data_IF_299266708813
#
_entry.id   IF_299266708813
#
_cell.length_a   1.000
_cell.length_b   1.000
_cell.length_c   1.000
_cell.angle_alpha   90.00
_cell.angle_beta   90.00
_cell.angle_gamma   90.00
#
_symmetry.space_group_name_H-M   'P 1'
#
loop_
_entity.id
_entity.type
_entity.pdbx_description
1 polymer ?
#
# COMPACT_ATOMS: atom_id res chain seq x y z
N UNK A 1 -33.49 27.94 82.14
CA UNK A 1 -32.23 28.25 83.16
C UNK A 1 -30.80 27.50 82.60
N UNK A 2 -30.03 28.64 82.34
CA UNK A 2 -28.51 27.99 82.48
C UNK A 2 -27.91 26.77 81.96
N UNK A 3 -27.08 26.65 81.20
CA UNK A 3 -25.81 27.29 80.87
C UNK A 3 -24.51 26.04 81.56
N UNK A 4 -23.60 25.93 80.58
CA UNK A 4 -22.23 25.65 80.60
C UNK A 4 -22.07 24.30 81.54
N UNK A 5 -20.99 23.63 81.32
CA UNK A 5 -19.55 23.57 80.26
C UNK A 5 -19.16 21.46 80.51
N UNK A 6 -18.30 20.82 79.67
CA UNK A 6 -16.79 21.16 79.23
C UNK A 6 -16.71 20.54 78.02
N UNK A 7 -15.69 20.74 77.06
CA UNK A 7 -15.10 20.45 75.86
C UNK A 7 -13.80 18.70 76.14
N UNK A 8 -13.95 17.87 75.35
CA UNK A 8 -12.97 17.35 75.20
C UNK A 8 -12.78 17.09 73.43
N UNK A 9 -12.07 17.55 72.71
CA UNK A 9 -11.06 17.51 71.43
C UNK A 9 -11.30 16.19 71.20
N UNK A 10 -11.63 15.70 69.90
CA UNK A 10 -10.02 14.74 68.81
C UNK A 10 -10.75 15.32 68.02
N UNK A 11 -8.81 15.76 67.58
CA UNK A 11 -8.71 16.39 66.72
C UNK A 11 -9.35 16.28 65.16
N UNK A 12 -9.71 17.17 65.05
CA UNK A 12 -9.92 16.76 63.01
C UNK A 12 -8.42 17.30 62.27
N UNK A 13 -8.20 16.29 61.69
CA UNK A 13 -7.08 16.48 60.72
C UNK A 13 -6.95 17.81 59.70
N UNK A 14 -6.36 18.51 58.91
CA UNK A 14 -6.37 19.94 58.61
C UNK A 14 -7.04 19.15 57.13
N UNK A 15 -7.44 19.68 56.30
CA UNK A 15 -7.77 19.54 54.94
C UNK A 15 -6.66 19.30 54.21
N UNK A 16 -6.38 18.61 53.65
CA UNK A 16 -4.89 19.01 52.81
C UNK A 16 -5.52 19.67 51.04
N UNK A 17 -4.22 19.94 50.68
CA UNK A 17 -4.68 21.49 49.71
C UNK A 17 -5.40 20.73 48.58
N UNK A 18 -5.65 19.28 48.39
CA UNK A 18 -6.67 18.95 47.16
C UNK A 18 -7.94 19.46 47.25
N UNK A 19 -8.77 19.87 48.56
CA UNK A 19 -9.83 20.03 48.68
C UNK A 19 -10.24 21.58 48.08
N UNK A 20 -9.65 22.21 48.10
CA UNK A 20 -9.59 23.76 47.17
C UNK A 20 -10.28 23.91 45.66
N UNK A 21 -9.00 23.02 44.97
CA UNK A 21 -9.20 22.88 43.72
C UNK A 21 -9.92 22.27 43.04
N UNK A 22 -10.85 21.66 43.80
CA UNK A 22 -12.51 21.00 43.48
C UNK A 22 -13.68 21.61 43.34
N UNK A 23 -13.60 22.51 44.72
CA UNK A 23 -14.45 23.44 44.83
C UNK A 23 -14.38 24.44 43.47
N UNK A 24 -13.61 25.21 43.07
CA UNK A 24 -13.17 25.87 42.11
C UNK A 24 -13.08 25.20 40.53
N UNK A 25 -13.54 24.15 40.40
CA UNK A 25 -13.46 23.45 38.93
C UNK A 25 -15.15 22.92 38.57
N UNK A 26 -15.50 23.02 40.09
CA UNK A 26 -17.03 22.99 39.98
C UNK A 26 -17.45 24.32 39.96
N UNK A 27 -17.47 25.13 40.49
CA UNK A 27 -17.69 26.91 40.02
C UNK A 27 -17.57 27.33 39.02
N UNK A 28 -16.50 26.47 37.88
CA UNK A 28 -16.60 27.04 36.78
C UNK A 28 -17.00 25.96 35.72
N UNK A 29 -17.21 25.07 35.94
CA UNK A 29 -18.14 24.03 34.91
C UNK A 29 -19.59 24.61 35.47
N UNK A 30 -19.91 25.38 36.29
CA UNK A 30 -21.66 25.75 37.07
C UNK A 30 -21.34 26.75 35.97
N UNK A 31 -20.61 27.86 35.88
CA UNK A 31 -20.50 29.27 35.01
C UNK A 31 -20.54 29.18 33.72
N UNK A 32 -19.93 28.05 33.22
CA UNK A 32 -19.61 27.36 31.30
C UNK A 32 -21.40 27.12 31.54
N UNK A 33 -21.91 25.84 32.47
CA UNK A 33 -23.44 25.56 32.25
C UNK A 33 -24.74 26.38 31.99
N UNK A 34 -24.43 27.92 32.68
CA UNK A 34 -25.41 28.72 32.84
C UNK A 34 -25.02 30.55 31.79
N UNK A 35 -23.77 29.47 30.76
CA UNK A 35 -24.08 30.65 29.58
C UNK A 35 -23.29 31.87 30.15
N UNK A 36 -22.41 32.24 31.26
CA UNK A 36 -21.77 33.38 30.82
C UNK A 36 -20.87 33.62 30.42
N UNK A 37 -20.60 35.03 29.57
CA UNK A 37 -19.94 35.40 28.34
C UNK A 37 -18.58 35.43 29.04
N UNK A 38 -18.67 35.90 30.46
CA UNK A 38 -17.14 36.21 30.95
C UNK A 38 -16.14 35.15 31.50
N UNK A 39 -17.32 33.62 31.68
CA UNK A 39 -16.68 32.20 32.25
C UNK A 39 -15.18 32.02 31.25
N UNK A 40 -15.59 32.48 30.07
CA UNK A 40 -13.74 31.81 28.81
C UNK A 40 -13.04 32.52 29.34
N UNK A 41 -13.33 33.93 29.81
CA UNK A 41 -11.84 34.47 30.32
C UNK A 41 -11.12 33.95 31.66
N UNK A 42 -11.64 32.85 32.40
CA UNK A 42 -11.80 32.71 33.82
C UNK A 42 -11.60 31.17 33.61
N UNK A 43 -11.49 30.56 32.55
CA UNK A 43 -11.02 29.23 32.38
C UNK A 43 -9.93 28.61 31.55
N UNK A 44 -9.20 27.95 32.20
CA UNK A 44 -7.99 27.92 31.52
C UNK A 44 -8.19 26.86 30.33
N UNK A 45 -8.09 26.60 29.35
CA UNK A 45 -8.45 25.46 28.48
C UNK A 45 -8.15 24.34 29.32
N UNK A 46 -8.57 23.04 28.89
CA UNK A 46 -8.11 21.52 29.40
C UNK A 46 -6.61 21.65 29.11
N UNK A 47 -6.11 20.78 29.61
CA UNK A 47 -4.38 20.71 29.17
C UNK A 47 -5.10 19.16 28.24
N UNK A 48 -4.03 19.03 27.44
CA UNK A 48 -4.45 18.13 26.06
C UNK A 48 -4.53 16.68 25.92
N UNK A 49 -4.55 16.35 27.52
CA UNK A 49 -4.62 14.91 28.47
C UNK A 49 -6.61 15.11 28.77
N UNK A 50 -6.48 16.27 28.62
CA UNK A 50 -7.86 15.84 29.52
C UNK A 50 -9.14 15.53 28.55
N UNK A 51 -10.04 14.18 28.29
CA UNK A 51 -10.63 14.52 27.64
C UNK A 51 -12.13 14.20 28.33
N UNK A 52 -13.07 15.02 27.61
CA UNK A 52 -14.59 14.65 28.09
C UNK A 52 -14.83 13.17 29.08
N UNK A 53 -15.85 13.42 30.06
CA UNK A 53 -16.04 12.00 30.64
C UNK A 53 -16.56 10.94 29.75
N UNK A 54 -17.63 11.41 28.71
CA UNK A 54 -17.85 10.66 27.66
C UNK A 54 -16.74 9.89 26.89
N UNK A 55 -15.42 10.18 26.33
CA UNK A 55 -13.89 10.27 25.57
C UNK A 55 -13.58 9.27 26.37
N UNK A 56 -13.73 8.94 28.03
CA UNK A 56 -12.83 8.49 28.71
C UNK A 56 -12.17 6.72 28.54
N UNK A 57 -13.60 6.09 28.07
CA UNK A 57 -13.64 4.72 27.70
C UNK A 57 -12.51 4.71 26.08
N UNK A 58 -12.22 5.73 25.54
CA UNK A 58 -11.26 6.07 24.44
C UNK A 58 -10.25 6.43 24.97
N UNK A 59 -9.58 6.70 25.86
CA UNK A 59 -8.21 6.56 26.27
C UNK A 59 -7.58 5.24 26.30
N UNK A 60 -8.31 4.03 26.77
CA UNK A 60 -7.88 2.92 26.60
C UNK A 60 -8.23 1.99 25.14
N UNK A 61 -7.34 2.45 24.36
CA UNK A 61 -7.77 2.06 22.73
C UNK A 61 -7.85 0.23 22.77
N UNK A 62 -7.38 -0.73 23.55
CA UNK A 62 -7.42 -1.81 24.04
C UNK A 62 -9.01 -2.49 24.95
N UNK A 63 -9.56 -1.57 24.70
CA UNK A 63 -11.38 -1.61 25.50
C UNK A 63 -12.13 -1.83 24.22
N UNK A 64 -12.00 -0.78 23.21
CA UNK A 64 -12.76 -0.73 21.60
C UNK A 64 -12.19 -2.03 21.03
N UNK A 65 -12.74 -2.35 20.62
CA UNK A 65 -12.65 -3.72 19.31
C UNK A 65 -12.69 -2.99 18.55
N UNK A 66 -11.43 -2.78 17.88
CA UNK A 66 -10.82 -2.19 16.62
C UNK A 66 -10.62 -3.23 15.93
N UNK A 67 -10.60 -3.50 14.28
CA UNK A 67 -10.14 -4.08 13.82
C UNK A 67 -9.05 -4.07 12.67
N UNK A 68 -8.09 -3.55 14.34
CA UNK A 68 -6.59 -3.56 13.21
C UNK A 68 -5.95 -4.95 14.15
N UNK A 69 -4.66 -4.78 13.93
CA UNK A 69 -4.45 -4.75 12.61
C UNK A 69 -5.10 -5.35 11.50
N UNK A 70 -4.73 -4.54 10.20
CA UNK A 70 -4.96 -5.23 8.68
C UNK A 70 -3.90 -5.44 8.05
N UNK A 71 -4.26 -6.80 7.59
CA UNK A 71 -3.17 -7.42 6.04
C UNK A 71 -3.88 -6.44 5.35
N UNK A 72 -2.55 -5.92 4.24
CA UNK A 72 -3.08 -5.35 3.25
C UNK A 72 -2.41 -6.35 2.16
N UNK A 73 -3.44 -6.62 1.02
CA UNK A 73 -2.88 -7.37 0.15
C UNK A 73 -1.71 -6.65 -1.13
N UNK A 74 -1.08 -7.64 -1.19
CA UNK A 74 -0.25 -6.83 -2.62
C UNK A 74 -0.88 -6.20 -3.62
N UNK A 75 -0.44 -4.97 -4.80
CA UNK A 75 -0.57 -5.28 -5.80
C UNK A 75 -0.70 -6.70 -6.78
N UNK A 76 -1.92 -6.50 -7.39
CA UNK A 76 -1.62 -7.57 -8.52
C UNK A 76 -2.42 -9.22 -7.61
N UNK A 77 -2.62 -9.17 -6.39
CA UNK A 77 -3.01 -10.54 -5.79
C UNK A 77 -4.22 -10.19 -6.84
N UNK A 78 -4.16 -12.13 -6.90
CA UNK A 78 -5.44 -12.89 -7.73
C UNK A 78 -6.79 -12.46 -6.97
N UNK A 79 -7.32 -12.41 -6.11
CA UNK A 79 -8.11 -11.91 -5.27
C UNK A 79 -8.67 -10.43 -4.69
N UNK A 80 -8.88 -10.14 -5.60
CA UNK A 80 -9.15 -8.52 -5.54
C UNK A 80 -10.31 -8.12 -4.62
N UNK A 81 -11.14 -8.81 -4.46
CA UNK A 81 -12.58 -8.21 -3.23
C UNK A 81 -12.30 -7.50 -2.23
N UNK A 82 -11.18 -7.17 -1.77
CA UNK A 82 -11.08 -6.31 -0.59
C UNK A 82 -9.40 -5.99 -0.38
N UNK A 83 -9.09 -4.31 -0.42
CA UNK A 83 -7.80 -3.98 -0.55
C UNK A 83 -6.86 -4.53 0.44
N UNK A 84 -7.87 -4.30 1.93
CA UNK A 84 -7.38 -4.23 3.47
C UNK A 84 -8.67 -5.62 3.75
N UNK A 85 -8.16 -6.45 4.84
CA UNK A 85 -8.68 -7.61 5.68
C UNK A 85 -8.38 -7.52 6.95
N UNK A 86 -9.08 -7.19 7.89
CA UNK A 86 -8.61 -6.89 9.20
C UNK A 86 -7.92 -8.48 9.47
N UNK A 87 -6.68 -8.51 10.53
CA UNK A 87 -5.80 -9.89 10.85
C UNK A 87 -6.48 -11.11 11.13
N UNK A 88 -7.37 -10.64 12.31
CA UNK A 88 -8.07 -12.01 12.69
C UNK A 88 -8.99 -12.12 11.73
N UNK A 89 -9.70 -11.80 11.19
CA UNK A 89 -10.85 -12.15 9.95
C UNK A 89 -9.52 -13.29 8.78
N UNK A 90 -8.65 -12.75 8.57
CA UNK A 90 -7.90 -13.18 7.35
C UNK A 90 -7.14 -14.18 7.76
N UNK A 91 -6.85 -14.57 9.17
CA UNK A 91 -6.07 -15.60 9.57
C UNK A 91 -7.01 -16.89 10.09
N UNK A 92 -8.25 -16.27 10.18
CA UNK A 92 -9.42 -17.10 10.01
C UNK A 92 -9.84 -18.11 8.74
N UNK A 93 -9.71 -16.83 8.44
CA UNK A 93 -10.39 -17.65 6.83
C UNK A 93 -9.35 -18.39 5.93
N UNK A 94 -8.02 -18.32 6.31
CA UNK A 94 -6.93 -18.76 5.68
C UNK A 94 -6.69 -20.30 6.69
N UNK A 95 -7.34 -20.19 7.97
CA UNK A 95 -6.76 -21.28 8.75
C UNK A 95 -8.09 -22.22 8.12
N UNK A 96 -9.31 -21.20 7.74
CA UNK A 96 -10.46 -22.53 8.07
C UNK A 96 -10.21 -23.37 6.05
N UNK A 97 -9.70 -22.40 5.17
CA UNK A 97 -9.08 -23.13 4.09
C UNK A 97 -8.18 -24.08 4.03
N UNK A 98 -7.25 -23.98 4.76
CA UNK A 98 -6.15 -24.84 4.75
C UNK A 98 -6.33 -26.29 5.52
N UNK A 99 -6.93 -25.94 6.90
CA UNK A 99 -7.37 -27.18 7.53
C UNK A 99 -9.60 -27.01 8.30
N UNK A 100 -9.90 -27.55 7.13
CA UNK A 100 -11.48 -27.27 7.30
C UNK A 100 -11.97 -28.44 8.38
N UNK A 101 -11.06 -29.52 8.71
CA UNK A 101 -11.78 -30.29 10.25
C UNK A 101 -11.10 -30.13 11.01
N UNK A 102 -12.45 -30.54 12.12
CA UNK A 102 -12.18 -29.95 13.28
C UNK A 102 -10.73 -30.47 14.11
N UNK A 103 -9.99 -31.31 13.91
CA UNK A 103 -8.94 -32.03 14.46
C UNK A 103 -7.84 -31.39 13.69
N UNK A 104 -7.54 -31.12 12.27
CA UNK A 104 -7.19 -30.53 11.61
C UNK A 104 -6.41 -29.14 12.25
N UNK A 105 -5.10 -29.18 12.23
CA UNK A 105 -3.98 -28.27 12.96
C UNK A 105 -4.66 -27.39 14.56
N UNK A 106 -4.96 -28.68 14.99
CA UNK A 106 -5.95 -28.06 15.76
C UNK A 106 -5.02 -27.32 16.91
N UNK A 107 -3.53 -27.60 17.22
CA UNK A 107 -2.26 -26.68 18.06
C UNK A 107 -2.59 -25.06 17.74
N UNK A 108 -2.53 -25.25 16.14
CA UNK A 108 -2.18 -23.73 15.79
C UNK A 108 -3.86 -22.97 15.71
N UNK A 109 -4.78 -23.24 15.47
CA UNK A 109 -6.16 -22.91 15.46
C UNK A 109 -6.27 -22.57 17.52
N UNK A 110 -6.00 -23.48 18.14
CA UNK A 110 -6.07 -23.30 19.85
C UNK A 110 -5.48 -22.19 20.27
N UNK A 111 -4.23 -22.10 19.35
CA UNK A 111 -3.07 -21.10 19.76
C UNK A 111 -3.40 -19.34 18.21
N UNK A 112 -4.42 -19.99 17.93
CA UNK A 112 -4.31 -18.35 17.07
C UNK A 112 -4.44 -16.75 17.85
N UNK A 113 -5.51 -16.44 18.88
CA UNK A 113 -5.83 -15.39 19.81
C UNK A 113 -4.67 -14.90 20.41
N UNK A 114 -3.60 -16.27 20.84
CA UNK A 114 -2.38 -15.44 21.47
C UNK A 114 -1.24 -14.98 19.95
N UNK A 115 -1.34 -15.65 18.70
CA UNK A 115 -0.83 -15.35 17.41
C UNK A 115 -1.00 -14.00 17.18
N UNK A 116 -2.42 -13.87 17.00
CA UNK A 116 -2.98 -12.40 16.67
C UNK A 116 -2.37 -11.46 18.04
N UNK A 117 -2.27 -11.70 19.10
CA UNK A 117 -2.04 -10.81 20.35
C UNK A 117 -0.73 -10.40 19.92
N UNK A 118 0.36 -11.38 19.87
CA UNK A 118 1.93 -11.36 19.58
C UNK A 118 1.72 -10.32 18.61
N UNK A 119 1.25 -10.35 17.02
CA UNK A 119 1.49 -9.57 15.69
C UNK A 119 0.72 -7.97 16.66
N UNK A 120 0.12 -8.30 17.02
CA UNK A 120 -0.80 -6.63 17.66
C UNK A 120 -0.21 -5.77 18.76
N UNK A 121 0.97 -6.77 19.12
CA UNK A 121 2.15 -5.90 19.89
C UNK A 121 3.04 -5.79 19.48
N UNK A 122 3.56 -6.17 18.66
CA UNK A 122 4.64 -6.30 17.67
C UNK A 122 4.61 -5.03 16.56
N UNK A 123 3.50 -4.81 16.09
CA UNK A 123 2.75 -3.27 15.66
C UNK A 123 2.63 -2.33 15.91
N UNK A 124 3.46 -1.98 16.69
CA UNK A 124 3.84 -0.90 18.07
C UNK A 124 3.77 0.78 17.10
N UNK A 125 4.45 0.55 15.77
CA UNK A 125 4.63 1.93 14.86
C UNK A 125 3.75 1.50 13.72
N UNK A 126 3.62 2.99 13.34
CA UNK A 126 2.45 3.62 12.40
C UNK A 126 3.18 2.76 10.60
N UNK A 127 3.80 2.65 10.86
CA UNK A 127 4.22 1.92 9.82
C UNK A 127 3.91 0.43 8.66
N UNK A 128 3.50 0.00 7.47
CA UNK A 128 3.50 -1.54 7.26
C UNK A 128 4.76 -1.88 7.20
N UNK A 129 4.98 -3.54 8.02
CA UNK A 129 5.51 -4.02 8.20
C UNK A 129 5.48 -5.43 7.21
N UNK A 130 6.59 -5.87 6.74
CA UNK A 130 6.18 -7.37 5.94
C UNK A 130 5.57 -8.45 6.50
N UNK A 131 4.47 -9.12 6.01
CA UNK A 131 3.58 -9.71 7.25
C UNK A 131 4.35 -11.24 6.97
N UNK A 132 5.06 -12.00 5.98
CA UNK A 132 5.60 -13.20 6.55
C UNK A 132 7.19 -12.89 7.30
N UNK A 133 7.46 -12.22 7.22
CA UNK A 133 8.45 -11.93 8.12
C UNK A 133 8.21 -12.09 9.25
N UNK A 134 7.13 -10.70 10.21
CA UNK A 134 6.38 -10.36 11.00
C UNK A 134 5.78 -11.80 11.81
N UNK A 135 5.32 -12.24 10.86
CA UNK A 135 4.76 -14.28 10.74
C UNK A 135 5.89 -14.91 11.47
N UNK A 136 6.84 -15.20 10.88
CA UNK A 136 8.16 -15.69 11.03
C UNK A 136 8.44 -15.22 12.90
N UNK A 137 8.39 -14.30 13.15
CA UNK A 137 8.69 -13.79 14.76
C UNK A 137 7.70 -14.52 15.53
N UNK A 138 6.30 -14.40 15.03
CA UNK A 138 5.35 -14.58 15.94
C UNK A 138 5.33 -16.18 16.18
N UNK A 139 5.49 -17.61 15.25
CA UNK A 139 5.71 -18.68 14.91
C UNK A 139 6.95 -19.27 16.05
N UNK A 140 8.08 -18.22 16.01
CA UNK A 140 9.25 -18.46 16.73
C UNK A 140 9.05 -18.40 17.80
N UNK A 141 8.16 -17.04 18.49
CA UNK A 141 7.85 -16.54 19.90
C UNK A 141 6.92 -17.89 20.34
N UNK A 142 5.93 -18.13 19.42
CA UNK A 142 4.44 -19.25 20.37
C UNK A 142 5.63 -20.38 20.35
N UNK A 143 6.76 -21.21 19.30
CA UNK A 143 7.17 -21.95 20.11
C UNK A 143 8.01 -22.47 20.90
N UNK A 144 8.31 -20.70 21.22
CA UNK A 144 9.34 -21.06 22.93
C UNK A 144 8.23 -20.97 23.57
N UNK A 145 7.13 -20.47 23.40
CA UNK A 145 5.64 -20.56 23.93
C UNK A 145 5.00 -21.88 24.95
N UNK A 146 5.33 -22.44 23.80
CA UNK A 146 4.30 -23.83 24.21
C UNK A 146 5.45 -24.93 24.47
N UNK A 147 6.19 -24.70 24.90
CA UNK A 147 7.36 -25.85 24.84
C UNK A 147 6.80 -27.44 24.87
N UNK A 148 6.44 -28.07 23.71
CA UNK A 148 5.90 -28.65 22.78
C UNK A 148 6.97 -29.98 22.74
N UNK A 149 6.72 -31.34 22.96
CA UNK A 149 7.39 -32.75 22.54
C UNK A 149 7.81 -32.62 21.09
N UNK A 150 8.60 -33.26 20.83
CA UNK A 150 9.43 -33.27 19.32
C UNK A 150 8.26 -33.24 18.17
N UNK A 151 7.84 -34.34 18.48
CA UNK A 151 6.10 -34.88 17.54
C UNK A 151 4.96 -33.83 17.62
N UNK A 152 5.07 -32.97 18.48
CA UNK A 152 3.99 -32.08 18.56
C UNK A 152 4.51 -30.70 18.02
N UNK A 153 5.52 -30.25 17.88
CA UNK A 153 6.54 -29.42 17.53
C UNK A 153 6.39 -29.27 15.85
N UNK A 154 6.98 -30.94 15.07
CA UNK A 154 6.88 -31.25 13.76
C UNK A 154 5.68 -31.00 13.20
N UNK A 155 4.44 -31.35 14.27
CA UNK A 155 3.27 -31.15 13.07
C UNK A 155 2.78 -29.74 13.35
N UNK A 156 3.26 -28.64 14.35
CA UNK A 156 3.29 -27.52 14.56
C UNK A 156 3.55 -26.64 13.45
N UNK A 157 5.35 -27.09 13.41
CA UNK A 157 6.06 -26.37 12.17
C UNK A 157 5.17 -26.29 10.74
N UNK A 158 5.14 -27.84 10.51
CA UNK A 158 4.17 -28.10 8.99
C UNK A 158 2.91 -27.17 8.90
N UNK A 159 1.79 -27.03 10.28
CA UNK A 159 0.92 -25.83 10.01
C UNK A 159 1.24 -24.69 9.72
N UNK A 160 2.02 -24.14 10.28
CA UNK A 160 2.58 -22.71 10.80
C UNK A 160 3.21 -22.62 9.00
N UNK A 161 3.97 -22.88 8.37
CA UNK A 161 4.68 -23.24 7.10
C UNK A 161 3.22 -23.26 5.75
N UNK A 162 2.15 -24.11 6.28
CA UNK A 162 1.24 -23.62 5.63
C UNK A 162 0.28 -22.26 5.51
N UNK A 163 0.42 -22.14 6.43
CA UNK A 163 -0.29 -20.63 7.09
C UNK A 163 0.40 -19.47 6.14
N UNK A 164 1.65 -19.90 6.69
CA UNK A 164 2.82 -18.97 6.38
C UNK A 164 2.45 -18.63 4.72
N UNK A 165 2.26 -20.18 3.92
CA UNK A 165 2.21 -20.14 2.28
C UNK A 165 0.54 -19.11 1.64
N UNK A 166 0.13 -18.65 2.77
CA UNK A 166 -1.14 -18.60 2.44
C UNK A 166 -1.14 -16.68 2.21
N UNK A 167 0.08 -16.15 2.57
CA UNK A 167 0.57 -15.02 2.59
C UNK A 167 0.53 -14.58 1.27
N UNK A 168 0.30 -13.29 0.80
CA UNK A 168 0.92 -13.22 -0.66
C UNK A 168 2.58 -12.52 -0.78
N UNK A 169 3.63 -12.89 -1.83
CA UNK A 169 4.66 -11.80 -1.81
C UNK A 169 4.39 -10.32 -1.70
N UNK A 170 4.67 -9.91 -0.69
CA UNK A 170 5.18 -8.22 -0.85
C UNK A 170 3.20 -7.77 0.44
N UNK A 171 2.99 -9.04 0.81
CA UNK A 171 1.73 -8.99 1.46
C UNK A 171 2.27 -8.02 2.90
N UNK A 172 1.70 -6.72 3.34
CA UNK A 172 2.28 -6.13 5.06
C UNK A 172 0.98 -6.28 5.84
N UNK A 173 1.00 -6.42 7.17
CA UNK A 173 0.67 -5.74 8.37
C UNK A 173 0.84 -4.45 8.70
N UNK A 174 -0.69 -3.94 8.96
CA UNK A 174 -0.47 -2.58 8.76
C UNK A 174 -1.50 -2.25 10.62
N UNK A 175 -0.29 -1.70 11.62
CA UNK A 175 -0.87 -1.54 13.15
C UNK A 175 -2.47 -0.19 12.92
N UNK A 176 -2.63 -0.14 14.01
CA UNK A 176 -3.42 1.14 14.38
C UNK A 176 -2.36 2.22 14.85
N UNK A 177 -2.83 3.26 14.00
CA UNK A 177 -1.48 4.38 14.10
C UNK A 177 -1.90 5.59 13.42
N UNK A 178 -1.69 7.07 13.70
CA UNK A 178 -1.96 8.08 13.33
C UNK A 178 -2.00 8.50 11.79
N UNK A 179 -1.32 7.84 11.04
CA UNK A 179 -1.12 7.65 9.71
C UNK A 179 -1.17 6.96 8.99
N UNK A 180 -2.54 5.85 9.11
CA UNK A 180 -2.98 4.94 8.73
C UNK A 180 -3.87 5.53 7.54
N UNK A 181 -4.34 6.54 7.33
CA UNK A 181 -5.16 6.93 6.31
C UNK A 181 -5.02 6.87 5.37
N UNK A 182 -3.38 7.86 5.57
CA UNK A 182 -2.19 8.09 4.51
C UNK A 182 -1.64 6.77 3.97
N UNK A 183 -1.19 6.03 4.76
CA UNK A 183 -0.85 4.37 4.31
C UNK A 183 -1.90 3.85 3.39
N UNK A 184 -3.21 3.94 3.76
CA UNK A 184 -4.27 3.38 2.79
C UNK A 184 -4.48 3.93 2.01
N UNK A 185 -4.39 5.10 1.96
CA UNK A 185 -4.95 5.51 0.56
C UNK A 185 -3.50 5.20 -0.30
N UNK A 186 -2.42 5.61 -0.18
CA UNK A 186 -1.29 5.14 -1.14
C UNK A 186 -1.26 3.91 -1.47
N UNK A 187 -1.97 2.75 -0.48
CA UNK A 187 -1.99 1.21 -0.89
C UNK A 187 -3.32 1.22 -1.90
N UNK A 188 -4.40 2.35 -1.74
CA UNK A 188 -5.06 1.94 -2.86
C UNK A 188 -5.06 2.83 -3.76
N UNK A 189 -3.84 3.48 -3.91
CA UNK A 189 -3.37 4.18 -5.69
C UNK A 189 -2.67 3.14 -6.06
N UNK A 190 -2.31 2.41 -5.25
CA UNK A 190 -0.71 1.59 -5.91
C UNK A 190 -1.98 0.45 -6.77
N UNK A 191 -2.23 -0.22 -6.23
CA UNK A 191 -3.11 -1.46 -6.35
C UNK A 191 -4.15 -1.10 -7.85
N UNK A 192 -4.88 0.64 -7.55
CA UNK A 192 -5.23 0.89 -8.38
C UNK A 192 -4.73 1.34 -10.29
N UNK A 193 -3.17 1.96 -9.83
CA UNK A 193 -2.43 2.56 -10.80
C UNK A 193 -1.36 1.18 -11.12
N UNK A 194 -1.28 0.02 -10.93
CA UNK A 194 -0.45 -1.26 -10.71
C UNK A 194 -1.36 -1.57 -11.81
N UNK A 195 -2.53 -1.69 -12.24
CA UNK A 195 -3.46 -2.46 -12.83
C UNK A 195 -3.44 -1.70 -14.18
N UNK A 196 -3.34 -0.46 -14.18
CA UNK A 196 -3.68 0.55 -15.19
C UNK A 196 -2.26 0.26 -16.05
N UNK A 197 -1.37 0.49 -15.68
CA UNK A 197 0.29 0.55 -15.82
C UNK A 197 0.62 -0.64 -16.47
N UNK A 198 0.18 -1.84 -15.98
CA UNK A 198 0.43 -2.75 -16.98
C UNK A 198 -0.08 -3.19 -17.42
N UNK A 199 -1.67 -3.02 -18.00
CA UNK A 199 -2.30 -2.53 -19.10
C UNK A 199 -1.61 -1.67 -20.29
N UNK A 200 -1.72 -0.44 -19.74
CA UNK A 200 -1.15 0.26 -20.95
C UNK A 200 0.39 0.12 -21.40
N UNK A 201 1.06 -0.47 -20.73
CA UNK A 201 2.80 -0.80 -20.98
C UNK A 201 2.43 -2.56 -22.01
N UNK A 202 1.60 -3.61 -21.92
CA UNK A 202 1.00 -4.49 -22.76
C UNK A 202 0.54 -3.41 -23.87
N UNK A 203 -0.02 -2.70 -24.15
CA UNK A 203 -1.02 -1.98 -25.42
C UNK A 203 0.65 -1.67 -26.39
N UNK A 204 1.22 -0.65 -25.34
CA UNK A 204 2.00 0.27 -25.95
C UNK A 204 2.96 -0.63 -26.66
N UNK A 205 3.59 -2.17 -25.68
CA UNK A 205 5.02 -3.10 -26.24
C UNK A 205 4.02 -3.43 -27.98
N UNK A 206 2.85 -4.12 -27.60
CA UNK A 206 1.84 -4.25 -28.84
C UNK A 206 1.74 -3.54 -29.84
N UNK A 207 1.51 -2.14 -29.63
CA UNK A 207 1.48 -0.93 -30.94
C UNK A 207 3.25 -0.91 -31.12
N UNK A 208 4.20 -0.79 -30.60
CA UNK A 208 5.67 -1.13 -31.11
C UNK A 208 5.86 -2.55 -31.85
N UNK A 209 5.56 -3.32 -31.28
CA UNK A 209 5.40 -4.11 -32.26
C UNK A 209 4.39 -4.54 -33.77
N UNK A 210 3.70 -4.09 -33.63
CA UNK A 210 2.91 -3.63 -35.25
C UNK A 210 3.24 -2.50 -35.67
N UNK A 211 3.71 -1.74 -35.16
CA UNK A 211 4.15 -0.98 -36.00
C UNK A 211 5.84 -1.12 -36.43
N UNK A 212 6.58 -1.47 -35.85
CA UNK A 212 8.06 -2.37 -36.33
C UNK A 212 7.73 -3.20 -37.33
N UNK A 213 6.45 -4.32 -37.18
CA UNK A 213 6.62 -5.33 -38.35
C UNK A 213 5.63 -4.73 -39.56
N UNK A 214 4.62 -3.49 -39.56
CA UNK A 214 4.19 -2.92 -40.50
C UNK A 214 5.42 -2.07 -41.39
N UNK A 215 6.54 -1.58 -40.97
CA UNK A 215 7.83 -1.32 -41.35
C UNK A 215 8.40 -2.22 -42.38
N UNK A 216 8.53 -3.26 -41.61
CA UNK A 216 9.71 -4.59 -42.19
C UNK A 216 8.46 -5.24 -43.27
N UNK A 217 7.36 -5.49 -42.89
CA UNK A 217 6.71 -5.60 -44.80
C UNK A 217 6.71 -4.25 -45.74
N UNK A 218 6.90 -3.29 -45.65
CA UNK A 218 7.27 -2.43 -46.43
C UNK A 218 9.04 -1.92 -46.71
N UNK A 219 10.08 -2.57 -45.62
CA UNK A 219 11.04 -2.99 -46.31
C UNK A 219 10.97 -3.79 -46.96
N UNK A 220 10.62 -5.28 -47.30
CA UNK A 220 10.58 -6.06 -47.82
C UNK A 220 9.95 -6.25 -49.24
N UNK A 221 8.55 -4.85 -49.70
CA UNK A 221 8.37 -4.91 -49.98
C UNK A 221 9.04 -4.02 -51.47
N UNK A 222 9.92 -3.08 -50.79
CA UNK A 222 10.86 -2.15 -51.39
C UNK A 222 11.75 -2.71 -52.51
N UNK A 223 12.00 -2.22 -53.94
CA UNK A 223 13.53 -2.75 -54.47
C UNK A 223 14.41 -3.17 -53.62
N UNK A 224 14.74 -2.11 -52.88
CA UNK A 224 16.01 -2.48 -52.12
C UNK A 224 16.07 -4.08 -51.73
N UNK A 225 14.57 -4.43 -51.39
CA UNK A 225 14.64 -6.25 -50.70
C UNK A 225 14.98 -6.94 -52.22
N UNK A 226 15.05 -6.43 -53.08
CA UNK A 226 14.51 -7.34 -54.25
C UNK A 226 16.10 -7.10 -55.46
N UNK A 227 17.10 -6.50 -54.59
CA UNK A 227 18.29 -5.66 -55.17
C UNK A 227 19.26 -7.51 -55.00
N UNK A 228 19.95 -8.00 -55.66
CA UNK A 228 20.35 -9.57 -56.02
C UNK A 228 21.65 -9.92 -54.93
N UNK A 229 22.34 -8.58 -54.20
CA UNK A 229 22.45 -8.82 -52.90
C UNK A 229 21.95 -8.71 -51.61
N UNK A 230 20.71 -8.93 -51.48
CA UNK A 230 19.58 -8.78 -50.21
C UNK A 230 18.68 -10.46 -50.69
N UNK A 231 19.23 -10.60 -52.07
CA UNK A 231 18.46 -11.65 -52.31
C UNK A 231 20.14 -13.08 -52.13
N UNK A 232 21.12 -12.88 -52.29
CA UNK A 232 21.91 -13.67 -51.83
C UNK A 232 22.02 -14.26 -50.26
N UNK A 233 21.77 -13.09 -49.27
CA UNK A 233 21.90 -13.24 -47.91
C UNK A 233 20.90 -14.15 -47.54
N UNK A 234 19.80 -13.94 -47.78
CA UNK A 234 18.30 -14.71 -47.44
C UNK A 234 18.34 -15.90 -48.06
N UNK A 235 19.10 -16.27 -48.59
CA UNK A 235 18.84 -17.97 -49.39
C UNK A 235 20.32 -18.42 -48.74
N UNK A 236 21.09 -17.74 -47.89
CA UNK A 236 22.07 -18.33 -47.21
C UNK A 236 23.24 -19.61 -48.33
N UNK A 237 23.75 -20.40 -47.82
CA UNK A 237 24.85 -21.07 -48.57
C UNK A 237 24.60 -21.99 -49.82
N UNK A 238 23.52 -21.92 -50.39
CA UNK A 238 23.10 -22.25 -51.40
C UNK A 238 22.84 -21.19 -52.15
N UNK A 239 22.74 -20.15 -52.01
CA UNK A 239 22.76 -18.74 -53.38
C UNK A 239 23.80 -19.40 -54.15
N UNK A 240 24.47 -20.09 -54.64
CA UNK A 240 25.30 -20.91 -55.48
C UNK A 240 24.31 -21.10 -56.53
N UNK A 241 23.44 -22.05 -56.10
CA UNK A 241 22.46 -22.72 -57.09
C UNK A 241 21.33 -22.07 -57.62
N UNK A 242 21.17 -20.77 -56.91
CA UNK A 242 19.99 -19.50 -57.89
C UNK A 242 20.41 -18.70 -58.51
N UNK A 243 20.19 -18.39 -59.53
CA UNK A 243 19.89 -17.43 -60.48
C UNK A 243 19.69 -16.39 -59.82
N UNK A 244 20.08 -15.27 -58.88
CA UNK A 244 19.44 -13.74 -58.41
C UNK A 244 19.45 -13.05 -59.17
N UNK A 245 19.45 -13.19 -60.42
CA UNK A 245 19.16 -12.05 -61.70
C UNK A 245 17.74 -12.32 -62.08
N UNK A 246 17.31 -13.96 -62.40
CA UNK A 246 16.24 -14.28 -62.97
C UNK A 246 15.03 -14.01 -61.97
N UNK A 247 15.45 -14.78 -60.86
CA UNK A 247 14.51 -14.68 -59.05
C UNK A 247 13.94 -12.95 -59.37
N UNK A 248 14.78 -12.23 -59.04
CA UNK A 248 14.64 -10.85 -59.35
C UNK A 248 13.41 -10.28 -60.05
N UNK A 249 13.54 -10.94 -61.69
CA UNK A 249 12.75 -10.30 -62.83
C UNK A 249 11.38 -11.26 -62.37
N UNK A 250 11.12 -12.18 -61.86
CA UNK A 250 10.37 -13.09 -61.53
C UNK A 250 9.46 -12.39 -59.97
N UNK A 251 10.28 -11.70 -59.37
CA UNK A 251 9.68 -11.13 -57.88
C UNK A 251 9.12 -9.58 -58.00
N UNK A 252 9.83 -9.03 -59.16
CA UNK A 252 9.23 -7.33 -59.48
C UNK A 252 7.81 -8.26 -60.28
N UNK A 253 7.41 -8.89 -60.69
CA UNK A 253 6.12 -9.06 -61.96
C UNK A 253 4.92 -9.58 -60.28
N UNK A 254 5.82 -10.12 -59.20
CA UNK A 254 4.50 -10.23 -58.28
C UNK A 254 4.58 -9.07 -57.21
N UNK A 255 4.93 -8.30 -57.04
CA UNK A 255 5.54 -7.16 -55.90
C UNK A 255 4.29 -5.91 -56.63
N UNK A 256 3.15 -6.27 -57.97
CA UNK A 256 2.56 -5.72 -58.06
C UNK A 256 1.02 -5.34 -57.40
N UNK A 257 1.28 -6.65 -56.39
CA UNK A 257 -0.69 -6.80 -56.05
C UNK A 257 -0.51 -6.00 -54.60
N UNK A 258 0.77 -5.28 -54.22
CA UNK A 258 1.01 -4.79 -52.85
C UNK A 258 1.12 -3.11 -52.90
N UNK A 259 -0.05 -2.30 -52.86
CA UNK A 259 0.30 -0.98 -53.01
C UNK A 259 1.13 -0.73 -52.11
N UNK A 260 2.66 -0.02 -52.50
CA UNK A 260 3.77 0.68 -51.94
C UNK A 260 3.05 1.95 -50.80
N UNK A 261 3.85 1.89 -49.46
CA UNK A 261 3.24 3.16 -48.77
C UNK A 261 3.73 4.40 -49.01
N UNK A 262 2.81 5.49 -49.41
CA UNK A 262 3.73 7.06 -49.56
C UNK A 262 4.68 7.40 -48.39
N UNK A 263 5.60 8.04 -48.48
CA UNK A 263 6.34 8.45 -47.71
C UNK A 263 5.80 9.26 -46.58
N UNK A 264 4.57 10.09 -46.63
CA UNK A 264 4.15 10.65 -45.85
C UNK A 264 3.66 10.09 -44.80
N UNK A 265 3.11 8.61 -45.02
CA UNK A 265 2.46 7.45 -44.11
C UNK A 265 3.52 7.19 -43.50
N UNK A 266 4.60 6.39 -44.09
CA UNK A 266 6.16 5.90 -43.56
C UNK A 266 6.49 7.10 -42.54
N UNK A 267 6.88 8.54 -43.06
CA UNK A 267 6.72 9.02 -41.83
C UNK A 267 6.48 9.38 -40.67
N UNK A 268 5.25 9.16 -41.02
CA UNK A 268 4.21 8.89 -39.71
C UNK A 268 4.72 7.97 -38.61
N UNK A 269 4.54 7.25 -39.47
CA UNK A 269 4.92 5.76 -38.62
C UNK A 269 6.08 5.70 -37.96
N UNK A 270 7.10 5.90 -38.73
CA UNK A 270 8.41 6.18 -37.87
C UNK A 270 8.85 7.13 -36.67
N UNK A 271 7.79 8.16 -37.13
CA UNK A 271 7.52 9.25 -35.73
C UNK A 271 6.71 8.76 -34.29
N UNK A 272 6.00 8.14 -34.77
CA UNK A 272 4.77 7.83 -33.63
C UNK A 272 5.75 6.09 -33.25
N UNK A 273 6.49 5.48 -33.88
CA UNK A 273 7.45 4.58 -33.24
C UNK A 273 8.46 4.98 -32.53
N UNK A 274 8.96 6.18 -33.00
CA UNK A 274 10.28 6.82 -32.03
C UNK A 274 9.21 7.17 -30.61
N UNK A 275 8.25 7.83 -30.75
CA UNK A 275 7.25 8.45 -29.38
C UNK A 275 7.27 7.65 -28.49
N UNK A 276 6.53 6.43 -29.38
CA UNK A 276 6.12 5.48 -28.42
C UNK A 276 7.68 4.81 -27.43
N UNK A 277 8.79 4.31 -28.32
CA UNK A 277 9.79 4.20 -27.68
C UNK A 277 10.44 4.88 -26.62
N UNK A 278 10.80 6.06 -27.18
CA UNK A 278 11.10 7.20 -26.11
C UNK A 278 10.09 7.24 -24.87
N UNK A 279 9.21 7.12 -24.88
CA UNK A 279 8.36 7.06 -23.52
C UNK A 279 8.85 6.53 -22.53
N UNK A 280 9.08 6.56 -21.24
CA UNK A 280 9.64 6.51 -20.27
C UNK A 280 8.48 6.66 -18.84
N UNK A 281 8.56 5.54 -18.45
CA UNK A 281 7.48 5.58 -16.93
C UNK A 281 7.43 6.38 -16.36
N UNK A 282 7.17 7.47 -15.12
CA UNK A 282 7.07 8.19 -14.09
C UNK A 282 7.25 7.36 -13.15
N UNK A 283 8.30 7.33 -12.63
CA UNK A 283 8.47 6.22 -11.44
C UNK A 283 7.36 6.56 -10.30
N UNK A 284 6.84 7.78 -9.66
CA UNK A 284 6.11 8.68 -9.39
C UNK A 284 4.92 8.60 -9.19
N UNK A 285 4.15 7.55 -7.97
CA UNK A 285 2.80 7.46 -8.20
C UNK A 285 1.96 8.46 -7.58
N UNK A 286 3.07 8.69 -6.39
CA UNK A 286 2.21 10.14 -5.17
C UNK A 286 2.93 11.17 -4.90
N UNK A 287 2.37 12.47 -5.24
CA UNK A 287 3.67 13.41 -5.21
C UNK A 287 2.65 13.88 -3.49
N UNK A 288 3.22 14.30 -2.19
CA UNK A 288 3.03 15.09 -1.34
C UNK A 288 3.50 16.24 -1.07
N UNK A 289 2.60 17.19 -1.01
CA UNK A 289 2.77 18.48 -1.17
C UNK A 289 3.06 19.10 0.94
N UNK A 290 3.64 19.62 1.00
CA UNK A 290 3.43 20.10 2.55
C UNK A 290 4.47 19.52 3.02
N UNK A 291 4.35 19.35 4.97
CA UNK A 291 5.31 19.23 6.18
C UNK A 291 5.05 18.02 6.54
N UNK A 292 5.27 16.70 5.77
CA UNK A 292 5.05 15.55 6.39
C UNK A 292 6.77 14.96 6.70
N UNK A 293 7.02 14.90 7.98
CA UNK A 293 7.98 14.32 8.60
C UNK A 293 7.85 13.25 8.63
N UNK A 294 7.98 12.23 8.15
CA UNK A 294 8.44 10.66 8.32
C UNK A 294 9.11 9.55 7.25
N UNK A 295 9.87 9.21 7.92
CA UNK A 295 11.15 8.38 7.07
C UNK A 295 10.87 7.20 5.95
N UNK A 296 9.72 6.19 6.70
CA UNK A 296 8.79 5.43 5.58
C UNK A 296 8.31 6.22 4.27
N UNK A 297 7.85 7.15 4.11
CA UNK A 297 7.45 7.55 2.79
C UNK A 297 9.00 8.82 1.69
N UNK A 298 9.51 8.95 2.66
CA UNK A 298 10.69 9.62 2.09
C UNK A 298 11.56 8.27 1.31
N UNK A 299 11.80 7.17 1.76
CA UNK A 299 12.45 6.41 1.52
C UNK A 299 12.07 5.53 0.29
N UNK A 300 10.83 5.90 -0.40
CA UNK A 300 10.38 5.30 -1.35
C UNK A 300 10.20 5.79 -2.37
N UNK A 301 10.97 5.22 -3.64
CA UNK A 301 10.83 5.76 -4.87
C UNK A 301 9.43 6.17 -5.64
N UNK A 302 8.99 5.82 -4.76
CA UNK A 302 7.06 5.67 -5.95
C UNK A 302 6.81 6.95 -5.20
N UNK A 303 7.19 7.75 -4.59
CA UNK A 303 6.70 8.78 -3.50
C UNK A 303 7.39 9.93 -3.12
N UNK A 304 7.00 11.26 -3.83
CA UNK A 304 7.56 12.20 -3.63
C UNK A 304 7.07 13.37 -2.75
N UNK A 305 8.07 13.43 -1.72
CA UNK A 305 7.65 14.44 -0.64
C UNK A 305 8.40 16.42 -1.08
N UNK A 306 7.26 16.97 -1.49
CA UNK A 306 7.66 18.37 -1.69
C UNK A 306 7.27 19.32 -0.33
N UNK A 307 8.20 19.71 0.39
CA UNK A 307 8.59 20.54 1.66
C UNK A 307 7.81 22.15 0.90
N UNK A 308 6.60 22.16 1.52
CA UNK A 308 5.95 23.65 1.11
C UNK A 308 5.62 24.32 2.42
N UNK A 309 5.70 25.49 2.26
CA UNK A 309 4.78 25.88 3.52
C UNK A 309 3.38 27.18 2.91
N UNK A 310 2.93 26.87 1.54
CA UNK A 310 1.76 26.76 1.17
C UNK A 310 1.32 25.76 0.20
N UNK A 311 0.97 24.77 0.89
CA UNK A 311 0.46 23.47 0.26
C UNK A 311 -0.49 23.24 -0.90
N UNK A 312 -1.07 23.88 -0.66
CA UNK A 312 -2.44 24.40 -1.59
C UNK A 312 -1.92 24.65 -2.97
N UNK A 313 -1.25 26.37 -2.55
CA UNK A 313 -0.75 26.65 -3.90
C UNK A 313 0.42 25.93 -4.77
N UNK A 314 1.68 25.72 -4.27
CA UNK A 314 2.04 24.87 -4.55
C UNK A 314 1.49 23.17 -5.68
N UNK A 315 0.62 22.72 -5.12
CA UNK A 315 0.29 21.72 -5.65
C UNK A 315 -0.61 22.10 -6.87
N UNK A 316 -0.98 23.04 -6.97
CA UNK A 316 -1.35 23.62 -7.92
C UNK A 316 -1.03 24.05 -8.96
N UNK A 317 0.20 24.74 -8.54
CA UNK A 317 1.24 24.96 -9.73
C UNK A 317 1.91 23.79 -10.02
N UNK A 318 2.25 22.83 -9.16
CA UNK A 318 2.80 21.62 -9.90
C UNK A 318 2.00 20.73 -10.71
N UNK A 319 0.36 20.85 -10.28
CA UNK A 319 0.05 19.85 -11.20
C UNK A 319 -0.62 20.47 -12.88
N UNK A 320 -0.28 22.04 -12.65
CA UNK A 320 -0.30 23.19 -13.91
C UNK A 320 0.74 22.59 -15.07
N UNK A 321 1.78 22.31 -14.06
CA UNK A 321 3.01 22.02 -14.55
C UNK A 321 2.95 21.06 -15.57
N UNK A 322 2.56 19.79 -14.91
CA UNK A 322 3.08 18.55 -15.35
C UNK A 322 1.46 18.28 -16.21
N UNK A 323 0.61 18.62 -15.83
CA UNK A 323 -0.54 18.99 -17.42
C UNK A 323 -0.23 19.60 -18.25
N UNK A 324 1.00 20.49 -18.54
CA UNK A 324 1.53 21.26 -19.89
C UNK A 324 2.78 20.88 -20.52
N UNK A 325 3.76 19.19 -19.71
CA UNK A 325 4.06 18.72 -20.13
C UNK A 325 3.80 17.07 -21.27
#
# INVERSE_FOLDING_TARGET
>A
MNSLTENKHDEVDPPGPEGENGLVTIDVLRRFHYGEPHAAASTAGPAPTILPALLNPYRDASTIRYQYPIYLLPPGAATADALATPLGEYLNTSLQALAPGTEDARILKDNLPWVERYLRQALDGPDPVDAPELFDQAAAALRQHLDLEPASQDSLDADIEKLKGTFDAGGQFLGYGPRVSIHLMVHAIRHRREQIREQFCQQLVGHIHRLQSLLNVEKSKSAAANEPGSVKSSVGPGSRYFDAGALSGVLEQRAHGSVEMSTERRNRVERALKELQDWQEDPVLVRFIGQLDDPWFRNRSELELVDSEDPCTTAAETFERDARE
#
